data_IF_728389010188
#
_entry.id   IF_728389010188
#
_cell.length_a   1.000
_cell.length_b   1.000
_cell.length_c   1.000
_cell.angle_alpha   90.00
_cell.angle_beta   90.00
_cell.angle_gamma   90.00
#
_symmetry.space_group_name_H-M   'P 1'
#
loop_
_entity.id
_entity.type
_entity.pdbx_description
1 polymer ?
#
# COMPACT_ATOMS: atom_id res chain seq x y z
N UNK A 1 -21.59 0.19 -14.04
CA UNK A 1 -20.88 1.44 -13.36
C UNK A 1 -19.56 1.83 -14.06
N UNK A 2 -19.09 3.01 -14.55
CA UNK A 2 -17.79 3.44 -15.10
C UNK A 2 -16.76 3.17 -13.61
N UNK A 3 -15.95 3.00 -14.12
CA UNK A 3 -14.72 3.16 -12.98
C UNK A 3 -13.40 3.25 -13.30
N UNK A 4 -12.54 3.82 -12.45
CA UNK A 4 -10.87 4.51 -12.26
C UNK A 4 -10.47 3.14 -11.72
N UNK A 5 -9.36 2.54 -12.57
CA UNK A 5 -9.08 1.40 -11.82
C UNK A 5 -7.37 2.28 -11.53
N UNK A 6 -6.60 2.41 -10.47
CA UNK A 6 -4.97 1.76 -10.20
C UNK A 6 -4.05 0.55 -9.53
N UNK A 7 -3.71 0.04 -10.59
CA UNK A 7 -2.95 -0.88 -9.90
C UNK A 7 -1.85 -1.27 -10.30
N UNK A 8 -1.18 -1.89 -8.73
CA UNK A 8 0.46 -1.87 -9.24
C UNK A 8 0.62 -3.16 -10.24
N UNK A 9 1.73 -2.76 -10.88
CA UNK A 9 3.18 -3.65 -11.47
C UNK A 9 4.18 -3.05 -11.33
N UNK A 10 4.71 -3.26 -9.75
CA UNK A 10 6.11 -2.85 -9.56
C UNK A 10 6.02 -2.08 -8.53
N UNK A 11 7.08 -1.49 -8.21
CA UNK A 11 7.49 -0.63 -7.34
C UNK A 11 7.09 0.70 -7.94
N UNK A 12 6.76 1.75 -7.27
CA UNK A 12 6.63 3.13 -7.65
C UNK A 12 7.21 3.81 -7.58
N UNK A 13 7.93 4.60 -8.82
CA UNK A 13 8.52 5.65 -9.17
C UNK A 13 7.84 6.71 -9.12
N UNK A 14 8.49 8.28 -9.24
CA UNK A 14 8.19 9.28 -9.38
C UNK A 14 6.96 9.74 -10.72
N UNK A 15 7.03 9.13 -12.03
CA UNK A 15 6.30 8.92 -12.80
C UNK A 15 4.78 8.45 -12.35
N UNK A 16 5.33 7.30 -11.74
CA UNK A 16 4.27 6.03 -11.37
C UNK A 16 2.97 7.07 -10.17
N UNK A 17 3.56 7.97 -9.18
CA UNK A 17 3.01 8.81 -8.24
C UNK A 17 2.26 9.64 -9.30
N UNK A 18 2.95 10.61 -9.92
CA UNK A 18 2.15 12.00 -10.63
C UNK A 18 1.19 11.53 -12.00
N UNK A 19 1.46 10.28 -11.98
CA UNK A 19 0.49 9.60 -13.81
C UNK A 19 -0.77 9.11 -12.59
N UNK A 20 -0.88 8.34 -11.29
CA UNK A 20 -2.00 8.08 -10.48
C UNK A 20 -2.82 9.39 -9.82
N UNK A 21 -1.63 10.74 -9.71
CA UNK A 21 -2.23 11.74 -9.00
C UNK A 21 -3.32 12.52 -10.08
N UNK A 22 -2.63 12.30 -11.39
CA UNK A 22 -3.03 12.92 -12.48
C UNK A 22 -4.72 12.02 -12.36
N UNK A 23 -4.63 11.06 -12.79
CA UNK A 23 -5.50 9.70 -13.14
C UNK A 23 -6.82 10.13 -12.05
N UNK A 24 -6.43 9.47 -10.66
CA UNK A 24 -7.60 10.53 -9.65
C UNK A 24 -7.69 12.09 -9.80
N UNK A 25 -7.34 12.75 -10.09
CA UNK A 25 -8.04 14.13 -10.37
C UNK A 25 -9.09 14.06 -12.08
N UNK A 26 -8.67 13.22 -12.58
CA UNK A 26 -10.16 13.02 -13.51
C UNK A 26 -10.98 12.79 -13.63
N UNK A 27 -10.82 11.75 -12.56
CA UNK A 27 -11.82 10.64 -11.68
C UNK A 27 -12.65 11.50 -10.91
N UNK A 28 -11.59 12.08 -9.96
CA UNK A 28 -12.77 12.98 -9.42
C UNK A 28 -13.68 14.17 -9.84
N UNK A 29 -12.98 14.97 -10.65
CA UNK A 29 -13.69 15.81 -11.60
C UNK A 29 -15.00 15.11 -12.45
N UNK A 30 -14.76 13.58 -12.81
CA UNK A 30 -15.80 12.69 -13.72
C UNK A 30 -16.54 11.92 -12.85
N UNK A 31 -16.74 12.74 -11.30
CA UNK A 31 -17.47 11.74 -10.60
C UNK A 31 -17.14 9.82 -10.90
N UNK A 32 -16.64 9.49 -10.95
CA UNK A 32 -16.12 7.84 -11.16
C UNK A 32 -15.41 7.17 -10.05
N UNK A 33 -16.32 6.52 -9.26
CA UNK A 33 -15.90 5.35 -8.46
C UNK A 33 -14.16 5.17 -8.86
N UNK A 34 -13.02 4.88 -7.78
CA UNK A 34 -12.07 4.67 -7.66
C UNK A 34 -11.61 3.32 -7.38
N UNK A 35 -11.10 2.18 -7.78
CA UNK A 35 -10.21 0.77 -7.64
C UNK A 35 -9.24 1.22 -7.17
N UNK A 36 -9.08 0.42 -5.97
CA UNK A 36 -7.40 0.17 -6.19
C UNK A 36 -7.02 -1.26 -5.99
N UNK A 37 -5.98 -1.82 -6.75
CA UNK A 37 -5.64 -3.10 -6.38
C UNK A 37 -4.18 -3.14 -6.21
N UNK A 38 -4.18 -3.63 -4.79
CA UNK A 38 -2.60 -3.11 -4.27
C UNK A 38 -1.64 -4.62 -4.28
N UNK A 39 -0.99 -4.75 -4.85
CA UNK A 39 0.23 -5.07 -4.93
C UNK A 39 1.87 -4.50 -5.24
N UNK A 40 2.04 -3.68 -3.86
CA UNK A 40 3.03 -3.19 -3.50
C UNK A 40 4.51 -3.28 -2.52
N UNK A 41 5.50 -3.14 -3.43
CA UNK A 41 6.67 -3.59 -2.15
C UNK A 41 7.07 -2.28 -1.58
N UNK A 42 6.95 -0.73 -2.52
CA UNK A 42 7.24 0.40 -1.94
C UNK A 42 7.45 1.64 -2.82
N UNK A 43 8.04 2.48 -2.57
CA UNK A 43 8.79 3.50 -3.69
C UNK A 43 10.40 3.03 -4.13
N UNK A 44 10.79 3.24 -4.82
CA UNK A 44 11.88 3.09 -5.31
C UNK A 44 13.07 3.85 -4.37
N UNK A 45 14.28 3.39 -3.64
CA UNK A 45 15.21 3.95 -3.26
C UNK A 45 16.25 4.13 -3.98
N UNK A 46 16.90 5.35 -3.33
CA UNK A 46 18.77 5.91 -3.73
C UNK A 46 18.80 6.90 -3.68
N UNK A 47 19.72 7.81 -3.85
CA UNK A 47 20.30 8.95 -3.89
C UNK A 47 19.90 10.09 -4.68
N UNK A 48 19.61 9.51 -6.24
CA UNK A 48 19.25 10.06 -6.97
C UNK A 48 17.42 10.06 -7.16
N UNK A 49 17.06 9.47 -6.64
CA UNK A 49 15.47 9.31 -6.56
C UNK A 49 14.88 10.40 -5.64
N UNK A 50 16.18 10.31 -4.63
CA UNK A 50 15.34 11.19 -3.47
C UNK A 50 15.60 12.97 -4.32
N UNK A 51 16.46 12.78 -4.30
CA UNK A 51 17.00 14.39 -5.14
C UNK A 51 16.46 14.91 -6.00
N UNK A 52 15.53 13.53 -7.03
CA UNK A 52 14.58 13.62 -8.01
C UNK A 52 13.83 14.08 -7.24
N UNK A 53 12.80 14.13 -6.19
CA UNK A 53 11.78 14.74 -5.28
C UNK A 53 10.49 13.43 -5.38
N UNK A 54 11.24 12.17 -5.19
CA UNK A 54 10.28 11.05 -5.09
C UNK A 54 9.31 11.10 -4.02
N UNK A 55 9.76 11.83 -2.80
CA UNK A 55 9.00 11.85 -1.83
C UNK A 55 7.90 13.44 -1.74
N UNK A 56 8.14 14.27 -2.75
CA UNK A 56 7.08 15.27 -3.11
C UNK A 56 5.99 14.34 -3.78
N UNK A 57 6.36 13.56 -4.95
CA UNK A 57 5.34 13.54 -6.10
C UNK A 57 5.04 11.96 -5.67
N UNK A 58 5.38 11.35 -4.24
CA UNK A 58 4.39 10.71 -3.85
C UNK A 58 3.37 11.11 -2.48
N UNK A 59 3.55 12.28 -2.31
CA UNK A 59 2.95 13.02 -1.20
C UNK A 59 2.11 13.91 -1.97
N UNK A 60 1.80 14.19 -3.99
CA UNK A 60 0.88 14.12 -4.26
C UNK A 60 0.27 13.61 -4.56
N UNK A 61 0.57 11.72 -4.54
CA UNK A 61 -0.06 11.17 -4.76
C UNK A 61 -1.36 10.52 -3.59
N UNK A 62 -0.76 10.65 -2.53
CA UNK A 62 -1.38 10.61 -1.00
C UNK A 62 -2.35 11.82 -0.79
N UNK A 63 -2.12 13.20 -1.30
CA UNK A 63 -3.09 13.81 -1.30
C UNK A 63 -4.16 13.96 -2.10
N UNK A 64 -3.90 13.74 -3.51
CA UNK A 64 -4.89 12.89 -4.39
C UNK A 64 -5.90 11.85 -3.70
N UNK A 65 -5.60 10.84 -3.43
CA UNK A 65 -5.88 9.68 -2.51
C UNK A 65 -7.28 10.25 -1.50
N UNK A 66 -6.49 10.66 -0.54
CA UNK A 66 -6.93 11.00 0.78
C UNK A 66 -8.38 12.39 0.53
N UNK A 67 -8.42 13.00 -0.81
CA UNK A 67 -9.22 14.20 -0.55
C UNK A 67 -9.58 14.14 -2.00
N UNK A 68 -10.02 12.79 -2.92
CA UNK A 68 -10.95 12.35 -3.70
C UNK A 68 -12.45 12.38 -3.36
N UNK A 69 -13.26 13.00 -3.75
CA UNK A 69 -14.66 13.21 -4.01
C UNK A 69 -15.41 12.02 -4.11
N UNK A 70 -14.99 11.39 -4.77
CA UNK A 70 -15.25 9.60 -5.19
C UNK A 70 -15.38 8.46 -4.15
N UNK A 71 -16.56 7.67 -4.40
CA UNK A 71 -16.32 6.70 -3.63
C UNK A 71 -14.75 5.30 -3.99
N UNK A 72 -14.06 5.45 -3.26
CA UNK A 72 -12.61 4.79 -3.23
C UNK A 72 -12.87 3.27 -2.58
N UNK A 73 -12.57 2.19 -3.49
CA UNK A 73 -12.63 0.85 -2.73
C UNK A 73 -10.97 -0.04 -3.37
N UNK A 74 -10.39 -0.68 -2.28
CA UNK A 74 -9.70 -0.98 -2.10
C UNK A 74 -9.64 -2.69 -2.19
N UNK A 75 -8.67 -3.69 -2.91
CA UNK A 75 -8.47 -5.03 -2.93
C UNK A 75 -6.70 -5.00 -2.64
N UNK A 76 -6.17 -5.55 -2.25
CA UNK A 76 -5.20 -6.21 -1.80
C UNK A 76 -5.40 -7.49 -2.33
N UNK A 77 -4.39 -7.65 -3.55
CA UNK A 77 -3.92 -8.56 -4.61
C UNK A 77 -2.82 -9.08 -3.91
N UNK A 78 -1.63 -8.65 -3.58
CA UNK A 78 -0.40 -9.42 -3.53
C UNK A 78 0.27 -8.48 -2.24
N UNK A 79 1.27 -7.79 -2.39
CA UNK A 79 1.74 -7.04 -1.01
C UNK A 79 0.93 -5.20 -0.86
N UNK A 80 1.36 -5.27 0.08
CA UNK A 80 0.72 -4.12 0.91
C UNK A 80 1.71 -3.75 1.93
N UNK A 81 2.82 -2.78 1.47
CA UNK A 81 3.81 -2.67 2.45
C UNK A 81 4.09 -1.12 2.32
N UNK A 82 4.18 -0.83 3.48
CA UNK A 82 5.11 0.71 3.83
C UNK A 82 4.11 1.80 3.37
N UNK A 83 4.75 2.91 3.00
CA UNK A 83 4.57 4.38 2.02
C UNK A 83 3.43 3.80 0.73
N UNK A 84 3.86 2.32 0.00
CA UNK A 84 2.78 2.17 -0.90
C UNK A 84 1.30 1.85 -0.34
N UNK A 85 0.97 1.27 0.68
CA UNK A 85 -0.33 1.22 1.54
C UNK A 85 -0.87 2.75 1.28
N UNK A 86 -0.12 3.57 1.56
CA UNK A 86 -0.94 4.85 1.58
C UNK A 86 -1.27 5.82 0.55
N UNK A 87 -0.26 5.63 -0.44
CA UNK A 87 -0.28 6.03 -1.88
C UNK A 87 -1.36 4.79 -2.75
N UNK A 88 -1.90 4.59 -2.09
CA UNK A 88 -2.82 3.22 -2.85
C UNK A 88 -4.43 2.93 -1.88
N UNK A 89 -4.38 4.42 -1.38
CA UNK A 89 -6.11 3.64 -0.58
C UNK A 89 -5.90 2.74 0.23
N UNK A 90 -4.72 2.38 1.45
CA UNK A 90 -4.69 1.39 2.33
C UNK A 90 -6.01 2.00 3.40
N UNK A 91 -6.39 1.41 4.44
CA UNK A 91 -7.24 1.67 5.27
C UNK A 91 -7.51 2.97 6.13
N UNK A 92 -6.14 3.43 6.10
CA UNK A 92 -6.64 4.68 7.37
C UNK A 92 -6.73 5.92 6.19
N UNK A 93 -6.84 5.71 4.89
CA UNK A 93 -7.65 6.21 3.81
C UNK A 93 -8.98 6.24 3.42
N UNK A 94 -9.66 5.74 4.41
CA UNK A 94 -10.97 5.53 4.38
C UNK A 94 -11.78 4.97 2.99
N UNK A 95 -11.04 3.91 2.23
CA UNK A 95 -11.92 3.34 1.04
C UNK A 95 -13.44 2.77 2.03
N UNK A 96 -14.79 3.03 1.02
CA UNK A 96 -15.45 2.09 1.58
C UNK A 96 -15.65 1.30 1.91
N UNK A 97 -14.90 0.14 1.28
CA UNK A 97 -14.95 -1.22 1.69
C UNK A 97 -13.30 -1.25 0.77
N UNK A 98 -12.40 -2.29 1.82
CA UNK A 98 -11.06 -2.76 1.69
C UNK A 98 -10.97 -3.98 1.90
N UNK A 99 -10.93 -5.15 0.51
CA UNK A 99 -10.59 -6.17 0.73
C UNK A 99 -9.63 -7.00 0.52
N UNK A 100 -8.99 -7.97 1.29
CA UNK A 100 -7.92 -8.92 1.01
C UNK A 100 -8.16 -10.26 0.06
N UNK A 101 -7.19 -10.42 -0.67
CA UNK A 101 -7.09 -12.13 -1.15
C UNK A 101 -6.69 -13.02 -0.33
N UNK A 102 -6.52 -14.12 -0.62
CA UNK A 102 -6.01 -15.08 0.72
C UNK A 102 -4.46 -15.22 0.76
N UNK A 103 -3.75 -15.01 -0.57
CA UNK A 103 -2.03 -14.66 -0.68
C UNK A 103 -1.90 -13.28 -0.53
N UNK A 104 -2.92 -12.72 -0.34
CA UNK A 104 -1.86 -11.33 0.09
C UNK A 104 -1.28 -10.82 1.26
N UNK A 105 -0.21 -9.96 1.34
CA UNK A 105 0.33 -10.07 3.11
C UNK A 105 0.42 -8.25 3.13
N UNK A 106 0.23 -7.79 4.49
CA UNK A 106 0.34 -6.62 4.98
C UNK A 106 1.49 -6.65 6.31
N UNK A 107 2.02 -5.55 6.06
CA UNK A 107 3.12 -4.78 7.07
C UNK A 107 3.87 -3.69 6.83
N UNK A 108 4.89 -3.07 7.62
CA UNK A 108 5.11 -1.91 7.99
C UNK A 108 6.44 -2.11 6.71
N UNK A 109 6.55 -3.39 6.17
CA UNK A 109 7.75 -3.02 4.83
C UNK A 109 7.63 -4.97 4.67
N UNK A 110 8.49 -5.37 3.63
CA UNK A 110 8.37 -6.68 3.35
C UNK A 110 9.37 -7.58 4.60
N UNK A 111 8.91 -8.96 4.96
CA UNK A 111 9.62 -9.55 5.92
C UNK A 111 11.02 -9.68 5.78
N UNK A 112 11.42 -9.88 4.60
CA UNK A 112 12.83 -10.18 4.39
C UNK A 112 13.89 -8.72 4.18
N UNK A 113 12.84 -8.02 3.94
CA UNK A 113 13.51 -6.33 3.67
C UNK A 113 13.73 -6.32 5.61
N UNK A 114 12.96 -6.45 6.73
CA UNK A 114 12.91 -5.99 7.43
C UNK A 114 14.52 -6.91 8.72
N UNK A 115 14.26 -8.00 8.10
CA UNK A 115 15.64 -8.95 8.79
C UNK A 115 16.75 -8.72 8.08
N UNK A 116 16.49 -8.52 6.80
CA UNK A 116 18.16 -7.83 6.25
C UNK A 116 18.43 -6.57 6.71
N UNK A 117 17.47 -5.20 6.89
CA UNK A 117 18.11 -4.24 7.32
C UNK A 117 18.28 -4.20 8.98
N UNK A 118 17.79 -5.25 9.66
CA UNK A 118 17.49 -5.13 11.48
C UNK A 118 19.72 -5.88 11.32
N UNK A 119 19.61 -7.22 10.56
CA UNK A 119 20.60 -7.46 10.55
C UNK A 119 21.63 -7.12 10.40
N UNK A 120 21.71 -5.54 9.07
CA UNK A 120 22.71 -5.26 8.63
C UNK A 120 22.83 -3.93 9.80
N UNK A 121 22.46 -3.69 10.60
CA UNK A 121 22.33 -2.45 11.93
C UNK A 121 22.96 -3.14 13.05
N UNK A 122 22.36 -4.44 12.98
CA UNK A 122 23.05 -5.28 14.15
C UNK A 122 25.04 -5.55 14.09
N UNK A 123 25.16 -5.75 12.66
CA UNK A 123 26.55 -6.22 12.32
C UNK A 123 27.33 -4.68 12.14
N UNK A 124 26.76 -3.71 12.00
CA UNK A 124 27.39 -2.44 12.31
C UNK A 124 27.79 -2.03 14.15
N UNK A 125 26.71 -2.05 14.28
CA UNK A 125 27.05 -2.36 16.00
C UNK A 125 27.84 -2.89 16.58
N UNK A 126 28.14 -4.38 16.34
CA UNK A 126 29.40 -5.02 16.45
C UNK A 126 30.58 -4.81 15.82
N UNK A 127 30.43 -4.30 14.67
CA UNK A 127 31.77 -3.91 14.50
C UNK A 127 32.27 -2.80 15.04
N UNK A 128 31.53 -2.02 15.51
CA UNK A 128 32.08 -1.04 16.20
C UNK A 128 33.14 -1.30 17.54
N UNK A 129 32.88 -2.53 18.18
CA UNK A 129 33.30 -3.73 19.24
C UNK A 129 34.44 -4.82 18.55
N UNK A 130 34.83 -4.43 17.12
CA UNK A 130 35.75 -5.07 16.40
C UNK A 130 35.19 -7.09 17.03
N UNK A 131 33.60 -7.17 16.92
CA UNK A 131 33.04 -7.95 16.53
C UNK A 131 31.83 -8.23 15.23
N UNK A 132 31.95 -9.78 15.19
CA UNK A 132 30.81 -10.13 13.71
C UNK A 132 29.82 -11.01 14.27
N UNK A 133 29.07 -11.30 13.67
CA UNK A 133 28.11 -12.25 13.36
C UNK A 133 28.80 -13.39 12.65
N UNK A 134 28.56 -14.67 12.38
CA UNK A 134 28.80 -15.68 11.87
C UNK A 134 27.56 -15.51 10.76
N UNK A 135 27.63 -16.48 9.50
CA UNK A 135 26.80 -16.62 9.07
C UNK A 135 25.28 -17.54 9.36
N UNK A 136 25.71 -18.39 10.27
CA UNK A 136 24.71 -19.49 11.34
C UNK A 136 24.08 -18.28 12.39
N UNK A 137 24.83 -17.26 13.42
CA UNK A 137 24.10 -15.94 14.05
C UNK A 137 23.15 -15.60 13.45
N UNK A 138 23.74 -15.05 12.04
CA UNK A 138 22.58 -13.83 11.56
C UNK A 138 21.43 -14.47 10.63
N UNK A 139 21.33 -15.73 10.46
CA UNK A 139 20.42 -16.70 10.42
C UNK A 139 19.36 -16.62 11.60
N UNK A 140 20.21 -17.69 11.97
CA UNK A 140 19.42 -17.68 13.76
C UNK A 140 18.61 -16.29 14.18
N UNK A 141 19.17 -14.31 13.86
CA UNK A 141 18.81 -13.78 14.38
C UNK A 141 17.87 -12.96 13.60
N UNK A 142 17.98 -13.16 11.63
CA UNK A 142 16.57 -13.22 11.29
C UNK A 142 15.53 -13.91 10.95
N UNK A 143 15.55 -15.45 11.43
CA UNK A 143 14.52 -16.44 11.78
C UNK A 143 13.60 -15.98 12.78
N UNK A 144 13.37 -15.21 13.86
CA UNK A 144 12.02 -14.71 14.21
C UNK A 144 11.82 -13.40 13.82
N UNK A 145 12.81 -12.90 13.24
CA UNK A 145 11.83 -11.84 12.47
C UNK A 145 11.02 -11.98 10.94
N UNK A 146 11.50 -13.29 10.40
CA UNK A 146 10.70 -13.45 9.36
C UNK A 146 9.63 -14.09 9.56
N UNK A 147 9.72 -15.60 10.92
CA UNK A 147 8.32 -16.06 11.22
C UNK A 147 7.05 -14.65 12.31
N UNK A 148 7.92 -13.35 12.19
CA UNK A 148 7.01 -12.61 13.02
C UNK A 148 6.52 -11.93 11.78
N UNK A 149 6.70 -11.48 10.55
CA UNK A 149 5.99 -10.83 9.50
C UNK A 149 5.52 -11.57 8.85
N UNK A 150 5.20 -13.12 8.57
CA UNK A 150 4.57 -13.57 8.09
C UNK A 150 3.54 -14.17 8.72
N UNK A 151 3.62 -14.22 10.26
CA UNK A 151 2.61 -14.26 11.04
C UNK A 151 1.45 -13.34 10.83
N UNK A 152 1.93 -12.06 11.40
CA UNK A 152 1.25 -10.54 11.60
C UNK A 152 0.78 -10.02 10.35
N UNK A 153 1.74 -10.54 9.14
CA UNK A 153 1.04 -9.59 7.65
C UNK A 153 -0.22 -10.77 7.25
N UNK A 154 -0.12 -12.49 7.93
CA UNK A 154 -1.15 -12.83 7.24
C UNK A 154 -2.82 -12.71 6.86
N UNK A 155 -3.38 -12.78 5.67
CA UNK A 155 -4.42 -12.28 5.57
C UNK A 155 -5.75 -11.99 6.64
N UNK A 156 -5.58 -13.61 7.70
CA UNK A 156 -6.01 -13.82 8.47
C UNK A 156 -5.66 -13.40 10.18
N UNK A 157 -4.62 -12.68 10.04
CA UNK A 157 -3.97 -11.96 11.08
C UNK A 157 -4.80 -10.67 10.87
N UNK A 158 -5.10 -10.04 9.94
CA UNK A 158 -5.37 -8.91 9.54
C UNK A 158 -7.12 -8.55 9.56
N UNK A 159 -7.67 -9.64 9.03
CA UNK A 159 -8.86 -9.61 9.17
C UNK A 159 -9.43 -9.84 10.34
N UNK A 160 -8.93 -10.52 11.31
CA UNK A 160 -9.09 -10.87 12.87
C UNK A 160 -9.06 -9.77 13.67
N UNK A 161 -8.45 -8.28 12.84
CA UNK A 161 -8.51 -7.11 13.98
C UNK A 161 -9.04 -5.71 12.74
N UNK A 162 -9.42 -6.15 11.80
CA UNK A 162 -10.64 -5.39 11.17
C UNK A 162 -10.12 -4.36 10.48
N UNK A 163 -8.37 -4.51 9.65
CA UNK A 163 -7.99 -3.88 9.20
C UNK A 163 -8.35 -3.81 7.45
N UNK A 164 -9.00 -4.89 6.98
CA UNK A 164 -10.18 -5.21 5.97
C UNK A 164 -11.46 -5.57 6.89
N UNK A 165 -11.98 -6.00 5.59
CA UNK A 165 -13.84 -5.82 5.64
C UNK A 165 -14.25 -7.46 5.24
N UNK A 166 -12.75 -8.08 5.09
CA UNK A 166 -12.73 -9.15 4.08
C UNK A 166 -11.68 -9.98 3.86
N UNK A 167 -11.60 -11.42 4.21
CA UNK A 167 -11.31 -12.19 2.84
C UNK A 167 -12.13 -12.43 1.79
N UNK A 168 -11.54 -12.60 0.32
CA UNK A 168 -12.94 -12.70 -0.34
C UNK A 168 -12.11 -13.87 -1.29
N UNK A 169 -12.63 -14.59 -2.18
CA UNK A 169 -12.32 -15.34 -3.09
C UNK A 169 -11.66 -14.31 -4.60
N UNK A 170 -10.72 -14.74 -4.92
CA UNK A 170 -10.07 -13.80 -6.17
C UNK A 170 -11.22 -13.95 -6.92
N UNK A 171 -12.12 -15.00 -7.54
CA UNK A 171 -12.83 -15.27 -8.32
C UNK A 171 -14.60 -13.84 -8.63
N UNK A 172 -14.55 -13.85 -7.28
CA UNK A 172 -15.93 -12.89 -6.43
C UNK A 172 -15.42 -11.49 -6.28
N UNK A 173 -13.96 -11.33 -6.68
CA UNK A 173 -13.70 -9.67 -6.79
C UNK A 173 -14.79 -8.74 -6.83
N UNK A 174 -15.14 -9.00 -9.00
CA UNK A 174 -15.93 -8.61 -9.62
C UNK A 174 -17.15 -8.49 -8.91
N UNK A 175 -18.02 -9.72 -8.17
CA UNK A 175 -19.22 -9.53 -7.64
C UNK A 175 -19.43 -8.30 -6.31
N UNK A 176 -18.40 -8.71 -5.59
CA UNK A 176 -17.74 -7.89 -4.50
C UNK A 176 -17.42 -6.52 -4.73
N UNK A 177 -17.19 -6.10 -5.61
CA UNK A 177 -16.90 -4.77 -5.98
C UNK A 177 -18.55 -4.11 -6.88
N UNK A 178 -18.67 -4.78 -7.47
CA UNK A 178 -20.40 -4.57 -7.97
C UNK A 178 -21.27 -4.16 -7.12
N UNK A 179 -21.25 -4.78 -6.05
CA UNK A 179 -22.48 -4.80 -4.57
C UNK A 179 -21.73 -3.61 -3.76
N UNK A 180 -20.34 -3.64 -3.52
CA UNK A 180 -20.41 -2.24 -3.05
C UNK A 180 -20.31 -0.94 -3.74
N UNK A 181 -19.95 -1.11 -4.99
CA UNK A 181 -20.24 0.16 -5.84
C UNK A 181 -21.68 0.68 -5.80
N UNK A 182 -22.77 -0.02 -6.32
CA UNK A 182 -24.02 -0.03 -6.10
C UNK A 182 -24.80 0.39 -4.59
N UNK A 183 -23.98 -0.16 -3.55
CA UNK A 183 -24.24 0.07 -1.93
C UNK A 183 -23.66 1.85 -2.13
N UNK A 184 -22.77 2.11 -2.59
CA UNK A 184 -22.03 3.48 -2.20
C UNK A 184 -22.84 4.66 -2.68
N UNK A 185 -23.43 4.08 -3.82
CA UNK A 185 -24.04 5.27 -4.75
C UNK A 185 -25.57 5.72 -4.10
N UNK A 186 -26.04 4.96 -3.15
CA UNK A 186 -26.83 5.43 -2.47
C UNK A 186 -26.86 7.26 -1.35
N UNK A 187 -25.51 7.09 -1.11
CA UNK A 187 -25.23 8.07 -0.71
C UNK A 187 -24.64 9.25 -1.69
N UNK A 188 -25.02 10.90 -1.79
CA UNK A 188 -24.51 11.65 -2.44
C UNK A 188 -22.86 12.01 -2.92
N UNK A 189 -22.62 12.04 -4.36
CA UNK A 189 -21.47 12.61 -4.06
C UNK A 189 -21.15 13.67 -3.55
N UNK A 190 -19.99 14.09 -2.37
CA UNK A 190 -19.28 15.38 -1.99
C UNK A 190 -18.66 16.21 -2.84
N UNK A 191 -18.40 17.30 -2.77
CA UNK A 191 -17.41 18.27 -3.71
C UNK A 191 -16.91 18.34 -2.70
N UNK A 192 -15.20 17.52 -2.45
CA UNK A 192 -14.80 18.12 -2.01
C UNK A 192 -13.14 18.90 -2.57
N UNK A 193 -13.09 19.56 -2.53
CA UNK A 193 -11.69 20.57 -2.99
C UNK A 193 -10.40 19.87 -2.56
N UNK A 194 -9.23 19.24 -3.59
CA UNK A 194 -7.94 19.26 -2.98
C UNK A 194 -7.53 19.74 -2.61
N UNK A 195 -6.86 19.78 -1.27
CA UNK A 195 -5.63 20.95 -0.40
C UNK A 195 -4.43 21.21 -1.90
N UNK A 196 -3.45 21.71 -1.20
CA UNK A 196 -2.26 21.75 -1.76
C UNK A 196 -1.30 20.82 -2.31
N UNK A 197 -1.15 20.73 -3.33
CA UNK A 197 0.00 19.62 -4.02
C UNK A 197 1.15 20.59 -3.69
N UNK A 198 2.06 19.77 -3.39
CA UNK A 198 3.80 19.94 -3.74
C UNK A 198 4.35 20.00 -4.67
N UNK A 199 4.08 21.29 -5.31
CA UNK A 199 5.16 20.63 -6.79
C UNK A 199 6.19 20.46 -6.99
#
# INVERSE_FOLDING_TARGET
YPVGIIANNGILFSESALKATHFIELCAQRQTPLVFLQNITGFMVGRQYENGGIAKDGAKMVMAVANAPVPRFTVIIGGSFGAGNYGMCGRAYSPRQLWMWPNARISVMGGEQAASVLATVRQDGLAIRDKRMSEEEEAAFKQPILDKYETEGNPYYSTARLWDDGIIDPRDTRTVLALGIAASLNAPMLDTPFGVFRM
#
